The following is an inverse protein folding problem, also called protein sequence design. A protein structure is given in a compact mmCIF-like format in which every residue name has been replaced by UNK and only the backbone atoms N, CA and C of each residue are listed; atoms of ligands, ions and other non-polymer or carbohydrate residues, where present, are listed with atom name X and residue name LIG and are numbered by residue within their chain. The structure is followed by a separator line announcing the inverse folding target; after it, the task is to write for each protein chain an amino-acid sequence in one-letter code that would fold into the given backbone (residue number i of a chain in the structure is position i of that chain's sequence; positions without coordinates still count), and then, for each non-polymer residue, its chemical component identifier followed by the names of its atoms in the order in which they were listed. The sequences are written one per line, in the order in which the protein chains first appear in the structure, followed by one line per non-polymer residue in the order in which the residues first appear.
data_IF_379983645280
#
_entry.id   IF_379983645280
#
_cell.length_a   1.000
_cell.length_b   1.000
_cell.length_c   1.000
_cell.angle_alpha   90.00
_cell.angle_beta   90.00
_cell.angle_gamma   90.00
#
_symmetry.space_group_name_H-M   'P 1'
#
loop_
_entity.id
_entity.type
_entity.pdbx_description
1 polymer ?
#
# COMPACT_ATOMS: atom_id res chain seq x y z
N UNK A 1 -19.00 -22.20 12.51
CA UNK A 1 -18.08 -22.53 11.88
C UNK A 1 -17.63 -21.41 11.31
N UNK A 2 -16.37 -21.20 11.74
CA UNK A 2 -15.34 -19.80 11.38
C UNK A 2 -15.22 -20.09 9.82
N UNK A 3 -15.18 -19.30 9.35
CA UNK A 3 -14.93 -18.84 7.52
C UNK A 3 -13.36 -18.86 7.29
N UNK A 4 -12.42 -18.64 6.04
CA UNK A 4 -10.58 -18.90 5.84
C UNK A 4 -10.72 -17.67 5.81
N UNK A 5 -10.13 -16.99 6.01
CA UNK A 5 -8.89 -15.71 5.75
C UNK A 5 -8.76 -16.11 4.16
N UNK A 6 -7.91 -16.98 4.43
CA UNK A 6 -6.82 -17.82 3.47
C UNK A 6 -6.49 -18.86 3.12
N UNK A 7 -5.77 -19.74 2.52
CA UNK A 7 -5.12 -21.14 3.16
C UNK A 7 -3.53 -20.68 3.55
N UNK A 8 -3.36 -19.62 4.21
CA UNK A 8 -1.95 -19.46 4.13
C UNK A 8 -0.98 -20.25 5.04
N UNK A 9 -1.48 -20.69 6.29
CA UNK A 9 -1.21 -21.87 6.87
C UNK A 9 -1.23 -23.57 6.75
N UNK A 10 -2.39 -23.46 5.73
CA UNK A 10 -2.58 -24.68 5.18
C UNK A 10 -1.46 -25.16 4.20
N UNK A 11 -1.08 -23.87 2.92
CA UNK A 11 -0.24 -24.28 2.32
C UNK A 11 1.36 -24.59 2.65
N UNK A 12 1.69 -23.81 4.14
CA UNK A 12 3.35 -23.99 4.30
C UNK A 12 3.21 -25.39 4.80
N UNK A 13 2.13 -25.81 5.38
CA UNK A 13 2.48 -27.34 5.92
C UNK A 13 2.45 -28.22 5.04
N UNK A 14 2.01 -28.05 3.57
CA UNK A 14 2.26 -28.74 2.67
C UNK A 14 3.47 -28.78 1.96
N UNK A 15 4.41 -27.81 2.47
CA UNK A 15 6.02 -27.65 1.88
C UNK A 15 6.37 -27.98 2.85
N UNK A 16 6.30 -28.31 4.36
CA UNK A 16 6.78 -28.92 5.02
C UNK A 16 6.23 -30.43 4.91
N UNK A 17 5.16 -31.16 4.11
CA UNK A 17 5.24 -32.08 4.19
C UNK A 17 5.71 -32.68 2.90
N UNK A 18 6.74 -31.81 2.39
CA UNK A 18 7.49 -32.22 1.01
C UNK A 18 6.84 -32.08 -0.41
N UNK A 19 5.78 -31.35 -0.20
CA UNK A 19 5.19 -31.03 -1.91
C UNK A 19 6.20 -29.66 -2.32
N UNK A 20 6.77 -29.46 -3.95
CA UNK A 20 7.05 -28.80 -4.24
C UNK A 20 6.42 -27.52 -4.73
N UNK A 21 5.56 -27.85 -5.35
CA UNK A 21 4.36 -26.88 -6.07
C UNK A 21 3.09 -27.06 -5.12
N UNK A 22 2.31 -25.80 -5.30
CA UNK A 22 0.90 -25.98 -4.73
C UNK A 22 -0.02 -24.38 -5.24
N UNK A 23 -1.03 -24.76 -5.70
CA UNK A 23 -2.15 -23.85 -6.12
C UNK A 23 -3.67 -24.45 -5.78
N UNK A 24 -4.51 -23.25 -5.60
CA UNK A 24 -5.90 -23.12 -5.19
C UNK A 24 -6.09 -22.14 -5.82
N UNK A 25 -7.22 -22.64 -6.33
CA UNK A 25 -8.27 -21.14 -6.62
C UNK A 25 -9.44 -21.69 -5.67
N UNK A 26 -9.06 -20.66 -4.95
CA UNK A 26 -9.74 -20.68 -3.76
C UNK A 26 -11.03 -19.17 -2.84
N UNK A 27 -11.74 -19.72 -2.48
CA UNK A 27 -12.81 -18.94 -2.02
C UNK A 27 -12.00 -18.28 -0.45
N UNK A 28 -11.91 -17.17 -0.21
CA UNK A 28 -11.39 -16.16 0.99
C UNK A 28 -12.88 -15.23 1.24
N UNK A 29 -12.64 -15.00 2.54
CA UNK A 29 -13.44 -14.43 3.58
C UNK A 29 -12.83 -13.38 4.52
N UNK A 30 -12.82 -12.00 4.42
CA UNK A 30 -12.57 -11.27 5.40
C UNK A 30 -12.99 -9.91 5.60
N UNK A 31 -13.46 -9.62 7.17
CA UNK A 31 -13.97 -8.53 7.25
C UNK A 31 -12.98 -7.63 7.47
N UNK A 32 -13.34 -6.69 5.86
CA UNK A 32 -13.18 -5.16 5.76
C UNK A 32 -14.11 -4.36 5.23
N UNK A 33 -13.73 -3.06 5.02
CA UNK A 33 -14.39 -1.90 4.83
C UNK A 33 -14.83 -1.92 3.18
N UNK A 34 -15.85 -2.52 2.78
CA UNK A 34 -16.04 -2.69 1.48
C UNK A 34 -16.33 -1.03 0.74
N UNK A 35 -15.18 -1.30 -0.40
CA UNK A 35 -14.72 -0.29 -0.81
C UNK A 35 -15.17 -0.84 -2.77
N UNK A 36 -14.60 0.19 -3.92
CA UNK A 36 -14.98 0.08 -4.91
C UNK A 36 -14.29 -1.49 -5.22
N UNK A 37 -12.92 -1.84 -4.73
CA UNK A 37 -12.31 -2.90 -5.22
C UNK A 37 -11.96 -3.80 -3.97
N UNK A 38 -12.96 -4.42 -2.81
CA UNK A 38 -13.27 -4.95 -1.91
C UNK A 38 -14.54 -5.51 -1.74
N UNK A 39 -14.47 -7.15 -1.45
CA UNK A 39 -15.54 -7.32 -0.89
C UNK A 39 -15.26 -8.42 0.16
N UNK A 40 -16.23 -8.58 1.24
CA UNK A 40 -15.97 -9.61 2.18
C UNK A 40 -15.80 -11.16 1.77
N UNK A 41 -16.64 -11.31 0.63
CA UNK A 41 -15.94 -13.01 0.14
C UNK A 41 -15.13 -12.46 -1.66
N UNK A 42 -14.19 -13.03 -1.34
CA UNK A 42 -13.32 -12.97 -2.71
C UNK A 42 -12.81 -14.38 -2.98
N UNK A 43 -12.36 -14.30 -4.59
CA UNK A 43 -11.59 -15.24 -4.88
C UNK A 43 -9.80 -15.07 -5.05
N UNK A 44 -9.36 -16.01 -4.74
CA UNK A 44 -7.84 -15.76 -4.94
C UNK A 44 -7.50 -17.10 -5.43
N UNK A 45 -6.46 -17.15 -6.79
CA UNK A 45 -5.51 -17.56 -6.80
C UNK A 45 -4.12 -17.71 -6.42
N UNK A 46 -3.88 -18.90 -5.16
CA UNK A 46 -3.01 -19.06 -4.07
C UNK A 46 -2.29 -19.75 -5.01
N UNK A 47 -0.94 -19.92 -4.86
CA UNK A 47 0.93 -20.22 -4.78
C UNK A 47 1.41 -20.30 -3.96
N UNK A 48 2.18 -21.70 -3.67
CA UNK A 48 3.04 -21.72 -2.86
C UNK A 48 3.97 -22.34 -3.05
N UNK A 49 5.11 -22.70 -3.23
CA UNK A 49 6.67 -23.22 -3.66
C UNK A 49 7.53 -23.54 -2.96
N UNK A 50 8.19 -24.71 -2.80
CA UNK A 50 9.53 -24.83 -2.34
C UNK A 50 10.55 -24.62 -2.70
N UNK A 51 12.00 -24.43 -1.97
CA UNK A 51 13.62 -23.99 -2.76
C UNK A 51 12.62 -22.87 -3.65
N UNK A 52 12.45 -21.72 -3.65
CA UNK A 52 12.50 -20.83 -4.37
C UNK A 52 12.83 -19.74 -3.59
N UNK A 53 13.25 -18.31 -4.26
CA UNK A 53 13.62 -17.07 -3.70
C UNK A 53 12.78 -16.51 -4.52
N UNK A 54 13.02 -14.67 -4.48
CA UNK A 54 11.77 -13.86 -5.19
C UNK A 54 11.78 -13.84 -6.80
N UNK A 55 12.50 -14.03 -7.44
CA UNK A 55 12.80 -14.23 -8.85
C UNK A 55 12.08 -15.27 -9.05
N UNK A 56 12.38 -16.13 -8.68
CA UNK A 56 11.75 -17.21 -9.15
C UNK A 56 9.61 -17.03 -8.71
N UNK A 57 9.55 -16.69 -7.83
CA UNK A 57 8.32 -16.25 -7.51
C UNK A 57 7.79 -15.18 -8.95
N UNK A 58 9.04 -14.17 -9.01
CA UNK A 58 8.35 -13.07 -10.25
C UNK A 58 8.36 -13.51 -11.63
N UNK A 59 9.56 -14.53 -11.91
CA UNK A 59 9.00 -15.02 -13.00
C UNK A 59 7.93 -15.85 -13.26
N UNK A 60 7.38 -16.81 -12.54
CA UNK A 60 6.18 -17.61 -12.81
C UNK A 60 5.00 -16.51 -12.86
N UNK A 61 4.98 -15.33 -11.99
CA UNK A 61 4.11 -14.23 -11.87
C UNK A 61 3.61 -13.89 -12.80
N UNK A 62 5.16 -13.25 -14.10
CA UNK A 62 4.87 -12.38 -15.15
C UNK A 62 4.99 -13.60 -16.08
N UNK A 63 5.10 -14.70 -15.99
CA UNK A 63 4.66 -15.57 -17.66
C UNK A 63 3.58 -15.99 -17.49
N UNK A 64 2.59 -15.80 -16.34
CA UNK A 64 1.28 -15.94 -16.05
C UNK A 64 0.39 -14.62 -16.66
N UNK A 65 0.88 -13.55 -16.37
CA UNK A 65 0.11 -12.56 -16.71
C UNK A 65 0.33 -11.99 -18.26
N UNK A 66 1.96 -12.12 -18.62
CA UNK A 66 2.48 -11.72 -20.22
C UNK A 66 0.95 -12.59 -20.70
N UNK A 67 0.78 -14.22 -20.47
CA UNK A 67 0.20 -15.07 -21.46
C UNK A 67 -1.44 -14.78 -21.38
N UNK A 68 -1.78 -14.25 -20.27
CA UNK A 68 -2.93 -13.95 -19.59
C UNK A 68 -3.74 -12.47 -20.63
N UNK A 69 -2.80 -11.61 -20.48
CA UNK A 69 -3.18 -9.94 -21.58
C UNK A 69 -2.56 -11.01 -23.24
N UNK A 70 -1.99 -11.50 -22.86
CA UNK A 70 -1.66 -12.29 -25.13
C UNK A 70 -3.14 -12.63 -25.17
N UNK A 71 -3.42 -13.55 -24.28
CA UNK A 71 -4.85 -14.74 -24.78
C UNK A 71 -6.58 -14.24 -24.45
N UNK A 72 -5.92 -12.90 -24.00
CA UNK A 72 -7.69 -12.91 -23.36
C UNK A 72 -8.03 -11.00 -23.64
N UNK A 73 -6.78 -10.54 -23.35
CA UNK A 73 -7.06 -9.45 -24.14
C UNK A 73 -6.31 -8.75 -25.70
N UNK A 74 -5.73 -9.53 -26.16
CA UNK A 74 -4.97 -9.58 -27.46
C UNK A 74 -3.56 -8.49 -27.14
N UNK A 75 -3.32 -8.32 -25.97
CA UNK A 75 -2.16 -6.89 -25.79
C UNK A 75 -0.86 -8.00 -25.30
N UNK A 76 0.44 -7.46 -26.48
CA UNK A 76 1.54 -8.26 -25.88
C UNK A 76 2.16 -7.15 -25.03
N UNK A 77 2.46 -7.72 -23.70
CA UNK A 77 3.21 -7.14 -22.74
C UNK A 77 4.91 -6.87 -23.02
N UNK A 78 5.19 -8.10 -23.90
CA UNK A 78 6.75 -7.65 -24.39
C UNK A 78 7.13 -6.69 -25.03
N UNK A 79 6.19 -6.11 -26.00
CA UNK A 79 5.84 -5.02 -26.30
C UNK A 79 6.68 -3.64 -25.53
N UNK A 80 5.89 -3.59 -23.92
CA UNK A 80 6.61 -2.95 -23.18
C UNK A 80 7.44 -3.38 -22.30
N UNK A 81 7.63 -4.68 -22.11
CA UNK A 81 8.92 -5.17 -21.50
C UNK A 81 9.58 -6.52 -21.73
N UNK A 82 10.34 -5.86 -22.69
CA UNK A 82 11.00 -6.50 -24.02
C UNK A 82 11.55 -7.91 -22.95
N UNK A 83 12.25 -7.16 -21.83
CA UNK A 83 12.78 -8.39 -21.18
C UNK A 83 12.44 -9.67 -20.38
N UNK A 84 10.78 -9.38 -20.37
CA UNK A 84 10.04 -10.58 -20.33
C UNK A 84 9.83 -10.24 -18.64
N UNK A 85 9.99 -9.05 -18.20
CA UNK A 85 10.49 -8.89 -16.65
C UNK A 85 9.51 -7.47 -16.56
N UNK A 86 8.48 -7.37 -15.26
CA UNK A 86 8.21 -6.13 -14.77
C UNK A 86 9.39 -5.61 -14.11
N UNK A 87 9.30 -3.85 -14.00
CA UNK A 87 10.09 -2.96 -13.10
C UNK A 87 9.77 -3.24 -11.87
N UNK A 88 10.68 -3.34 -10.89
CA UNK A 88 10.54 -3.54 -9.52
C UNK A 88 11.05 -2.18 -8.92
N UNK A 89 9.99 -1.80 -7.99
CA UNK A 89 10.81 -0.42 -6.78
C UNK A 89 10.43 -1.13 -5.40
N UNK A 90 11.12 -0.53 -4.85
CA UNK A 90 11.40 -0.61 -3.43
C UNK A 90 10.23 0.24 -2.47
N UNK A 91 9.62 -0.55 -1.70
CA UNK A 91 8.12 0.50 -1.13
C UNK A 91 8.74 1.91 -0.13
N UNK A 92 9.96 2.06 -0.23
CA UNK A 92 10.14 3.20 0.49
C UNK A 92 10.51 4.39 -0.79
N UNK A 93 10.95 3.79 -1.82
CA UNK A 93 10.39 5.00 -3.13
C UNK A 93 9.60 4.74 -3.46
N UNK A 94 8.49 4.15 -3.38
CA UNK A 94 7.21 4.49 -3.68
C UNK A 94 6.44 5.07 -2.73
N UNK A 95 6.52 5.11 -1.45
CA UNK A 95 6.03 5.55 -0.48
C UNK A 95 6.94 7.57 -0.76
N UNK A 96 7.73 7.77 -1.37
CA UNK A 96 8.97 8.72 -1.49
C UNK A 96 8.75 9.76 -2.87
N UNK A 97 8.01 8.70 -3.41
CA UNK A 97 7.10 9.17 -4.82
C UNK A 97 5.76 9.71 -5.32
N UNK A 98 5.16 8.78 -4.83
CA UNK A 98 3.66 8.25 -4.93
C UNK A 98 3.21 8.45 -3.38
N UNK A 99 3.20 8.40 -2.23
CA UNK A 99 2.98 8.15 -0.97
C UNK A 99 1.89 6.78 -0.82
N UNK A 100 2.18 6.20 -1.52
CA UNK A 100 1.57 4.31 -0.98
C UNK A 100 2.42 3.90 -2.04
N UNK A 101 1.81 2.44 -1.83
CA UNK A 101 2.44 1.13 -1.74
C UNK A 101 1.75 0.45 -3.21
N UNK A 102 1.07 1.10 -4.12
CA UNK A 102 0.20 0.84 -5.44
C UNK A 102 0.15 1.37 -6.40
N UNK A 103 1.19 2.42 -6.47
CA UNK A 103 1.00 3.47 -7.48
C UNK A 103 0.73 3.49 -8.77
N UNK A 104 -0.02 4.39 -9.30
CA UNK A 104 -0.36 4.38 -10.54
C UNK A 104 0.45 4.77 -11.64
N UNK A 105 1.15 4.38 -12.40
CA UNK A 105 2.55 4.97 -12.85
C UNK A 105 1.74 5.20 -14.57
N UNK A 106 0.63 5.43 -14.99
CA UNK A 106 -0.01 5.89 -15.98
C UNK A 106 0.15 7.21 -16.39
N UNK A 107 0.41 7.95 -15.77
CA UNK A 107 0.83 9.11 -15.27
C UNK A 107 1.85 9.65 -14.66
N UNK A 108 2.36 11.09 -15.02
CA UNK A 108 3.33 11.56 -14.16
C UNK A 108 2.83 12.10 -12.77
N UNK A 109 3.45 13.16 -12.37
CA UNK A 109 3.07 14.31 -11.12
C UNK A 109 3.68 13.62 -10.06
N UNK A 110 4.42 13.49 -9.78
CA UNK A 110 5.01 12.65 -8.64
C UNK A 110 5.35 13.56 -7.55
N UNK A 111 5.78 12.95 -6.50
CA UNK A 111 5.44 14.08 -4.94
C UNK A 111 7.27 14.21 -5.29
N UNK A 112 7.62 15.32 -4.12
CA UNK A 112 9.37 15.71 -3.68
C UNK A 112 9.36 15.59 -2.37
N UNK A 113 9.64 14.89 -1.66
CA UNK A 113 10.32 15.22 -0.21
C UNK A 113 10.74 16.43 -0.01
N UNK A 114 10.31 17.13 0.87
CA UNK A 114 11.21 18.79 1.36
C UNK A 114 11.45 18.65 2.66
N UNK A 115 11.52 17.60 3.29
CA UNK A 115 11.77 17.17 4.54
C UNK A 115 13.31 18.18 5.13
N UNK A 116 14.39 17.94 4.25
CA UNK A 116 15.49 17.48 4.92
C UNK A 116 15.75 18.86 3.99
N UNK A 117 15.51 20.06 3.23
CA UNK A 117 15.83 20.99 2.60
C UNK A 117 15.08 22.12 4.01
N UNK A 118 13.38 21.93 4.30
CA UNK A 118 13.05 22.37 5.68
C UNK A 118 13.93 22.23 6.92
N UNK A 119 14.75 21.45 7.22
CA UNK A 119 15.14 21.09 8.33
C UNK A 119 16.74 21.96 8.21
N UNK A 120 17.13 21.85 6.66
CA UNK A 120 18.80 22.73 6.40
C UNK A 120 18.58 24.44 6.88
N UNK A 121 17.33 24.31 6.21
CA UNK A 121 17.27 25.96 6.67
C UNK A 121 16.12 26.31 7.64
N UNK A 122 15.85 25.40 9.05
CA UNK A 122 15.58 25.91 9.86
C UNK A 122 14.18 26.40 9.69
N UNK A 123 13.32 25.88 8.49
CA UNK A 123 12.01 25.81 8.73
C UNK A 123 11.55 27.29 8.07
N UNK A 124 12.84 28.18 7.80
CA UNK A 124 12.81 29.41 7.11
C UNK A 124 11.77 30.33 7.50
N UNK A 125 11.34 30.66 8.46
CA UNK A 125 10.15 31.64 8.59
C UNK A 125 9.16 31.09 8.53
N UNK A 126 8.58 29.91 8.07
CA UNK A 126 7.32 29.13 8.07
C UNK A 126 6.98 28.63 9.67
N UNK A 127 5.97 29.29 10.26
CA UNK A 127 5.52 28.41 11.41
C UNK A 127 5.08 27.43 11.21
N UNK A 128 4.47 26.76 10.23
CA UNK A 128 4.35 25.36 10.32
C UNK A 128 5.48 24.54 10.44
N UNK A 129 6.60 24.74 9.56
CA UNK A 129 7.76 24.12 9.36
C UNK A 129 8.98 24.07 10.57
N UNK A 130 8.88 25.26 11.17
CA UNK A 130 9.95 25.69 12.59
C UNK A 130 9.72 24.79 13.23
N UNK A 131 8.63 24.16 13.67
CA UNK A 131 8.36 23.08 14.74
C UNK A 131 9.27 21.26 13.99
N UNK A 132 9.13 21.48 13.07
CA UNK A 132 9.50 20.21 12.19
C UNK A 132 10.78 20.42 11.91
N UNK A 133 11.85 21.27 11.96
CA UNK A 133 13.30 21.80 11.47
C UNK A 133 13.66 21.38 12.69
N UNK A 134 13.08 22.11 13.94
CA UNK A 134 13.82 22.35 15.40
C UNK A 134 13.49 20.55 16.08
N UNK A 135 12.54 19.57 15.69
CA UNK A 135 12.60 18.62 16.12
C UNK A 135 13.76 17.72 16.23
N UNK A 136 14.22 17.53 14.29
CA UNK A 136 15.06 17.24 14.04
C UNK A 136 16.55 17.59 13.92
N UNK A 137 16.45 18.68 14.62
CA UNK A 137 17.64 19.82 15.03
C UNK A 137 17.95 18.87 16.33
N UNK A 138 16.87 18.83 17.18
CA UNK A 138 17.04 18.38 18.38
C UNK A 138 17.23 17.33 18.85
N UNK A 139 16.94 15.78 17.40
CA UNK A 139 17.33 14.74 17.59
C UNK A 139 16.51 13.99 18.44
N UNK A 140 14.84 15.09 18.28
CA UNK A 140 13.42 14.12 19.00
C UNK A 140 13.02 13.38 17.95
N UNK A 141 13.23 13.83 16.26
CA UNK A 141 12.81 13.07 15.23
C UNK A 141 14.09 12.66 14.30
N UNK A 142 14.41 11.41 14.27
CA UNK A 142 14.87 10.60 13.46
C UNK A 142 15.14 10.40 12.04
N UNK A 143 15.59 10.51 10.87
CA UNK A 143 15.87 10.63 9.39
C UNK A 143 15.55 9.51 8.76
N UNK A 144 15.73 8.58 9.49
CA UNK A 144 15.46 7.02 8.69
C UNK A 144 13.97 6.49 9.01
N UNK A 145 13.43 7.06 10.22
CA UNK A 145 11.87 7.12 10.68
C UNK A 145 11.47 8.59 10.61
N UNK A 146 11.00 9.07 10.24
CA UNK A 146 10.40 10.61 10.28
C UNK A 146 8.97 10.34 10.88
N UNK A 147 8.82 11.21 11.95
CA UNK A 147 7.20 11.48 12.28
C UNK A 147 6.35 12.20 11.60
N UNK A 148 6.83 13.52 11.13
CA UNK A 148 6.53 14.10 10.31
C UNK A 148 7.66 14.36 8.99
N UNK A 149 7.12 14.86 8.05
CA UNK A 149 7.52 15.37 6.92
C UNK A 149 6.64 16.61 6.13
N UNK A 150 7.36 17.12 5.24
CA UNK A 150 6.75 18.01 4.38
C UNK A 150 7.25 17.41 2.50
N UNK A 151 6.01 17.71 1.81
CA UNK A 151 6.09 16.73 0.91
C UNK A 151 5.17 18.09 -0.19
N UNK A 152 5.72 18.02 -1.60
CA UNK A 152 5.46 18.33 -2.58
C UNK A 152 4.93 18.33 -4.00
N UNK A 153 4.09 18.19 -4.68
CA UNK A 153 3.55 18.33 -5.61
C UNK A 153 3.78 19.43 -7.15
N UNK A 154 4.38 19.59 -8.08
CA UNK A 154 3.91 20.89 -9.56
C UNK A 154 2.91 20.59 -10.23
N UNK A 155 1.66 21.39 -10.45
CA UNK A 155 0.70 21.13 -11.19
C UNK A 155 1.39 22.49 -12.46
N UNK A 156 2.06 21.75 -13.82
CA UNK A 156 2.30 22.70 -14.39
C UNK A 156 1.33 23.41 -15.25
N UNK A 157 1.74 24.66 -15.43
CA UNK A 157 1.11 25.69 -15.97
C UNK A 157 0.48 25.70 -17.07
N UNK A 158 0.72 24.65 -18.03
CA UNK A 158 -0.11 24.11 -19.22
C UNK A 158 -1.16 23.44 -18.80
N UNK A 159 -1.51 22.42 -17.38
CA UNK A 159 -2.68 21.95 -17.31
C UNK A 159 -3.77 23.75 -16.94
N UNK A 160 -3.72 24.32 -17.03
CA UNK A 160 -4.70 25.69 -16.85
C UNK A 160 -5.52 25.44 -15.98
N UNK A 161 -4.89 24.89 -14.90
CA UNK A 161 -5.28 24.60 -13.41
C UNK A 161 -6.37 25.65 -12.77
N UNK A 162 -6.95 26.38 -12.32
CA UNK A 162 -7.91 27.62 -11.99
C UNK A 162 -7.91 27.51 -10.65
N UNK A 163 -7.96 28.75 -10.26
CA UNK A 163 -8.17 29.21 -8.48
C UNK A 163 -9.18 28.45 -8.14
N UNK A 164 -10.39 28.04 -8.86
CA UNK A 164 -11.65 26.83 -8.18
C UNK A 164 -11.43 25.85 -8.32
N UNK A 165 -10.13 25.41 -9.40
CA UNK A 165 -9.98 23.83 -9.07
C UNK A 165 -9.07 23.67 -8.03
N UNK A 166 -8.13 24.79 -7.66
CA UNK A 166 -7.50 24.89 -6.51
C UNK A 166 -8.44 24.55 -4.96
N UNK A 167 -9.35 25.22 -5.23
CA UNK A 167 -10.29 25.70 -4.20
C UNK A 167 -11.36 24.10 -3.72
N UNK A 168 -11.37 23.40 -4.99
CA UNK A 168 -12.08 22.42 -5.05
C UNK A 168 -11.12 21.27 -4.68
N UNK A 169 -9.71 21.28 -5.01
CA UNK A 169 -8.91 19.94 -4.70
C UNK A 169 -8.55 20.40 -3.04
N UNK A 170 -8.67 21.71 -2.51
CA UNK A 170 -8.56 21.98 -0.94
C UNK A 170 -9.98 21.30 -0.39
N UNK A 171 -11.14 21.37 -0.64
CA UNK A 171 -11.86 20.98 -0.23
C UNK A 171 -12.17 19.12 -0.13
N UNK A 172 -11.49 18.94 -1.29
CA UNK A 172 -11.34 16.81 -1.37
C UNK A 172 -10.15 16.38 -0.33
N UNK A 173 -9.18 17.58 0.08
CA UNK A 173 -8.00 17.06 0.74
C UNK A 173 -8.50 17.19 2.12
N UNK A 174 -9.43 18.52 2.78
CA UNK A 174 -9.98 18.30 4.00
C UNK A 174 -11.27 17.44 4.31
N UNK A 175 -12.09 17.06 3.47
CA UNK A 175 -13.33 15.56 3.21
C UNK A 175 -12.16 14.27 3.53
N UNK A 176 -11.16 14.30 3.09
CA UNK A 176 -10.07 13.15 3.96
C UNK A 176 -9.45 13.76 5.38
N UNK A 177 -9.67 14.82 6.11
CA UNK A 177 -9.14 14.99 7.33
C UNK A 177 -8.10 15.62 7.40
N UNK A 178 -7.55 16.30 5.61
CA UNK A 178 -6.43 17.26 5.60
C UNK A 178 -7.13 18.65 6.40
N UNK A 179 -6.25 19.17 7.10
CA UNK A 179 -6.39 20.37 7.90
C UNK A 179 -6.92 21.69 6.64
N UNK A 180 -5.72 21.64 5.20
CA UNK A 180 -5.88 21.67 4.23
C UNK A 180 -4.72 22.33 3.04
N UNK A 181 -4.98 22.64 2.37
CA UNK A 181 -4.11 22.14 0.89
C UNK A 181 -3.10 23.66 0.71
N UNK A 182 -1.95 23.66 1.25
CA UNK A 182 -1.21 25.09 1.12
C UNK A 182 -1.07 24.82 -0.68
N UNK A 183 -0.93 26.28 -1.27
CA UNK A 183 -0.73 25.94 -2.50
C UNK A 183 0.22 27.53 -2.66
N UNK A 184 1.01 27.74 -3.86
CA UNK A 184 1.73 28.89 -4.44
C UNK A 184 1.73 28.48 -6.10
N UNK A 185 1.36 29.81 -6.52
CA UNK A 185 1.55 30.10 -8.07
C UNK A 185 3.11 30.66 -8.23
N UNK A 186 4.04 30.07 -9.33
CA UNK A 186 4.95 30.84 -9.29
C UNK A 186 4.92 31.96 -10.33
N UNK A 187 5.43 33.15 -10.04
CA UNK A 187 5.63 34.28 -10.60
C UNK A 187 7.30 34.14 -11.62
N UNK A 188 7.09 35.12 -12.49
CA UNK A 188 8.19 35.33 -13.49
C UNK A 188 9.15 35.25 -12.92
N UNK A 189 9.55 36.08 -11.56
CA UNK A 189 10.75 36.31 -11.07
C UNK A 189 11.03 34.71 -9.69
N UNK A 190 10.17 33.78 -9.98
CA UNK A 190 10.26 32.83 -9.17
C UNK A 190 9.78 32.96 -7.96
N UNK A 191 9.01 34.29 -7.64
CA UNK A 191 8.52 34.55 -6.27
C UNK A 191 7.29 33.35 -6.35
N UNK A 192 6.52 33.36 -4.90
CA UNK A 192 5.29 32.80 -4.25
C UNK A 192 4.16 33.62 -4.69
N UNK A 193 3.27 33.01 -5.43
CA UNK A 193 1.69 34.28 -5.58
C UNK A 193 0.85 33.52 -4.72
N UNK A 194 -0.16 33.88 -4.35
CA UNK A 194 -1.44 33.44 -4.22
C UNK A 194 -1.05 32.46 -3.59
N UNK A 195 -0.41 32.69 -2.27
CA UNK A 195 -0.04 31.52 -1.43
C UNK A 195 -0.41 31.78 0.27
N UNK A 196 -0.66 31.47 1.37
CA UNK A 196 -0.81 31.88 2.78
C UNK A 196 1.09 31.96 2.97
N UNK A 197 2.00 30.96 2.44
CA UNK A 197 2.90 30.40 2.82
C UNK A 197 4.23 32.08 2.15
N UNK A 198 3.73 32.71 1.17
CA UNK A 198 4.29 33.12 0.77
C UNK A 198 5.05 34.70 1.38
N UNK A 199 4.62 34.95 2.84
CA UNK A 199 4.88 36.51 3.32
C UNK A 199 5.46 36.09 4.55
N UNK A 200 6.12 34.72 4.63
CA UNK A 200 7.03 34.45 6.12
C UNK A 200 7.80 33.42 5.28
N UNK A 201 7.98 32.91 3.98
CA UNK A 201 9.04 32.35 3.47
C UNK A 201 9.77 33.23 3.10
N UNK A 202 11.21 32.87 3.95
CA UNK A 202 12.50 32.75 3.66
C UNK A 202 13.08 33.21 1.89
N UNK A 203 13.66 33.91 1.37
CA UNK A 203 14.37 33.79 0.16
C UNK A 203 15.19 32.66 -0.44
N UNK A 204 15.71 32.20 1.16
CA UNK A 204 16.76 30.74 1.05
C UNK A 204 16.00 29.35 0.52
N UNK A 205 14.94 29.34 1.49
CA UNK A 205 14.56 28.02 1.55
C UNK A 205 13.16 27.99 0.47
N UNK A 206 12.88 28.95 -0.12
CA UNK A 206 11.46 29.48 -1.20
C UNK A 206 12.72 28.72 -2.42
N UNK A 207 13.66 29.90 -2.52
CA UNK A 207 15.11 29.44 -4.13
C UNK A 207 15.26 27.95 -3.97
N UNK A 208 15.52 27.18 -2.88
CA UNK A 208 15.89 25.61 -2.73
C UNK A 208 14.58 25.11 -3.10
N UNK A 209 13.41 24.98 -2.52
CA UNK A 209 12.30 24.51 -2.83
C UNK A 209 11.67 24.59 -4.30
N UNK A 210 12.00 26.34 -4.73
CA UNK A 210 11.66 26.27 -6.47
C UNK A 210 12.84 25.10 -7.40
N UNK A 211 13.95 25.33 -6.85
CA UNK A 211 14.92 24.39 -7.30
C UNK A 211 14.85 22.64 -7.53
N UNK A 212 14.37 22.17 -6.33
CA UNK A 212 14.49 21.27 -6.05
C UNK A 212 13.18 20.51 -7.00
N UNK A 213 12.08 21.33 -7.17
CA UNK A 213 10.53 21.50 -7.65
C UNK A 213 11.24 21.37 -9.51
N UNK A 214 12.24 21.80 -10.11
CA UNK A 214 11.97 22.34 -11.03
C UNK A 214 11.07 23.46 -12.18
N UNK A 215 10.39 24.05 -10.87
CA UNK A 215 9.16 25.07 -11.62
C UNK A 215 9.44 25.57 -12.66
N UNK A 216 8.38 26.50 -13.13
CA UNK A 216 8.78 27.40 -14.24
C UNK A 216 7.53 27.96 -13.75
N UNK A 217 7.56 29.86 -14.49
CA UNK A 217 6.42 30.97 -14.34
C UNK A 217 5.68 30.19 -14.52
N UNK A 218 4.54 30.13 -13.76
CA UNK A 218 2.73 30.14 -14.17
C UNK A 218 2.42 28.52 -13.17
N UNK A 219 3.39 27.90 -13.38
CA UNK A 219 2.91 26.56 -12.56
C UNK A 219 2.78 26.75 -11.10
N UNK A 220 1.90 25.23 -10.60
CA UNK A 220 1.65 25.52 -8.98
C UNK A 220 2.04 24.52 -8.34
N UNK A 221 2.95 25.04 -7.13
CA UNK A 221 3.00 23.88 -6.06
C UNK A 221 1.83 23.76 -4.85
N UNK A 222 1.57 22.38 -4.65
CA UNK A 222 0.53 22.15 -3.63
C UNK A 222 1.45 21.11 -2.65
N UNK A 223 1.41 21.84 -1.15
CA UNK A 223 2.30 21.07 0.19
C UNK A 223 1.63 20.61 0.82
N UNK A 224 1.77 19.45 1.14
CA UNK A 224 1.59 18.96 2.86
C UNK A 224 2.51 18.55 3.40
N UNK A 225 2.26 18.97 4.98
CA UNK A 225 2.94 18.86 5.98
C UNK A 225 2.73 17.81 7.29
N UNK A 226 3.40 17.58 8.01
CA UNK A 226 2.81 17.11 9.27
C UNK A 226 3.55 15.66 9.59
N UNK A 227 2.02 14.74 9.97
CA UNK A 227 2.69 13.71 10.32
C UNK A 227 2.77 12.61 9.48
N UNK A 228 3.85 11.95 9.19
CA UNK A 228 4.51 10.98 7.99
C UNK A 228 3.37 10.32 7.41
N UNK A 229 2.13 9.58 7.87
CA UNK A 229 1.53 8.71 7.40
C UNK A 229 0.24 9.46 6.82
N UNK A 230 -0.06 10.17 7.56
CA UNK A 230 -1.30 11.34 6.89
C UNK A 230 -0.66 11.93 6.08
N UNK A 231 0.25 12.51 5.91
CA UNK A 231 1.29 13.38 4.41
C UNK A 231 1.29 12.53 3.24
N UNK A 232 1.65 11.63 3.38
CA UNK A 232 1.91 10.28 2.35
C UNK A 232 0.28 9.77 2.00
N UNK A 233 -0.98 9.66 2.78
CA UNK A 233 -2.55 9.52 2.00
C UNK A 233 -2.64 10.42 1.42
N UNK A 234 -2.49 11.78 2.19
CA UNK A 234 -3.47 13.21 1.55
C UNK A 234 -2.47 13.58 0.32
N UNK A 235 -1.59 12.85 -0.58
CA UNK A 235 -0.42 13.40 -0.93
C UNK A 235 -1.37 12.13 -2.16
N UNK A 236 -1.12 11.19 -2.29
CA UNK A 236 -1.19 9.57 -3.18
C UNK A 236 -2.56 10.39 -3.31
N UNK A 237 -3.69 10.13 -2.62
CA UNK A 237 -4.79 10.95 -3.00
C UNK A 237 -5.27 12.48 -3.45
N UNK A 238 -4.47 13.28 -3.51
CA UNK A 238 -4.34 14.44 -4.36
C UNK A 238 -3.87 14.45 -5.94
N UNK A 239 -2.85 13.32 -5.87
CA UNK A 239 -2.21 13.18 -6.64
C UNK A 239 -3.10 12.45 -7.74
N UNK A 240 -3.99 11.55 -7.60
CA UNK A 240 -5.15 10.50 -8.05
C UNK A 240 -6.24 11.68 -8.48
N UNK A 241 -6.40 12.57 -7.39
CA UNK A 241 -7.53 13.19 -7.70
C UNK A 241 -7.12 14.38 -8.89
N UNK A 242 -5.81 14.90 -8.99
CA UNK A 242 -5.18 15.69 -10.07
C UNK A 242 -5.31 14.81 -11.29
N UNK A 243 -4.94 13.51 -11.51
CA UNK A 243 -4.86 12.87 -12.86
C UNK A 243 -6.10 12.59 -12.96
N UNK A 244 -7.01 12.20 -12.72
CA UNK A 244 -8.38 12.49 -12.88
C UNK A 244 -9.02 13.92 -13.51
N UNK A 245 -8.67 14.85 -12.76
CA UNK A 245 -9.23 16.12 -13.26
C UNK A 245 -8.62 16.75 -14.14
N UNK A 246 -7.57 16.38 -14.40
CA UNK A 246 -6.12 16.87 -15.88
C UNK A 246 -6.62 15.74 -16.97
N UNK A 247 -7.31 14.85 -16.57
CA UNK A 247 -7.64 14.05 -17.70
C UNK A 247 -5.94 13.14 -18.18
N UNK A 248 -5.32 13.28 -17.31
CA UNK A 248 -4.10 11.78 -17.68
C UNK A 248 -4.36 10.90 -16.85
N UNK A 249 -4.94 10.16 -16.71
CA UNK A 249 -5.54 9.45 -16.76
C UNK A 249 -6.74 8.40 -17.26
N UNK A 250 -6.41 7.60 -18.24
CA UNK A 250 -7.92 6.75 -19.28
C UNK A 250 -8.57 6.68 -18.75
N UNK A 251 -9.32 6.66 -19.31
CA UNK A 251 -11.25 6.57 -18.65
C UNK A 251 -11.62 5.08 -19.03
N UNK A 252 -11.73 4.64 -18.21
CA UNK A 252 -12.50 2.61 -18.22
C UNK A 252 -13.01 2.59 -19.62
N UNK A 253 -12.74 1.55 -20.34
CA UNK A 253 -13.18 1.18 -21.36
C UNK A 253 -12.14 2.02 -22.73
N UNK A 254 -11.49 2.61 -22.55
CA UNK A 254 -11.29 3.45 -23.66
C UNK A 254 -9.66 2.31 -23.88
N UNK A 255 -9.38 1.18 -24.06
CA UNK A 255 -8.41 0.56 -23.94
C UNK A 255 -7.45 0.75 -23.90
N UNK A 256 -6.94 1.11 -22.47
CA UNK A 256 -6.44 2.01 -22.18
C UNK A 256 -5.06 1.59 -21.60
N UNK A 257 -3.89 1.69 -20.82
CA UNK A 257 -2.43 1.99 -20.95
C UNK A 257 -2.70 1.12 -19.58
N UNK A 258 -1.83 -0.38 -19.59
CA UNK A 258 -1.70 -1.29 -18.58
C UNK A 258 -0.45 -0.78 -17.71
N UNK A 259 0.22 -0.25 -16.51
CA UNK A 259 1.36 0.10 -16.12
C UNK A 259 1.51 -1.23 -14.97
N UNK A 260 2.64 -2.07 -15.12
CA UNK A 260 2.54 -3.38 -14.29
C UNK A 260 3.80 -3.10 -13.13
N UNK A 261 4.10 -2.70 -11.93
CA UNK A 261 4.99 -3.10 -11.51
C UNK A 261 4.95 -4.29 -10.42
N UNK A 262 6.24 -4.60 -9.45
CA UNK A 262 6.48 -4.95 -8.32
C UNK A 262 6.81 -3.92 -7.65
N UNK A 263 6.23 -4.02 -6.46
CA UNK A 263 6.46 -3.44 -4.74
C UNK A 263 7.18 -4.42 -4.11
N UNK A 264 8.70 -4.00 -3.57
CA UNK A 264 9.37 -5.13 -3.05
C UNK A 264 9.91 -4.22 -1.69
N UNK A 265 10.32 -5.10 -0.46
CA UNK A 265 10.90 -5.06 0.51
C UNK A 265 10.29 -3.34 1.43
N UNK A 266 8.85 -4.34 1.58
CA UNK A 266 8.39 -3.33 2.80
C UNK A 266 9.37 -3.32 4.03
N UNK A 267 8.47 -2.38 4.95
CA UNK A 267 8.41 -2.99 6.40
C UNK A 267 8.05 -3.97 6.96
N UNK A 268 8.48 -5.28 7.91
CA UNK A 268 7.94 -5.62 8.45
C UNK A 268 7.02 -5.38 9.33
N UNK A 269 6.91 -4.70 9.91
CA UNK A 269 6.18 -4.10 11.40
C UNK A 269 5.50 -2.72 10.83
N UNK A 270 4.22 -2.33 11.73
CA UNK A 270 3.92 -1.31 11.81
C UNK A 270 3.00 -0.60 13.28
N UNK A 271 3.31 0.45 12.90
CA UNK A 271 2.50 0.77 14.52
C UNK A 271 1.08 0.59 14.35
N UNK A 272 0.48 -0.40 15.88
CA UNK A 272 -1.08 -0.30 16.08
C UNK A 272 -1.78 0.51 15.82
N UNK A 273 -3.20 0.58 16.15
CA UNK A 273 -3.98 1.90 15.80
C UNK A 273 -3.70 3.09 17.12
N UNK A 274 -3.89 2.36 18.46
CA UNK A 274 -2.78 3.12 19.23
C UNK A 274 -1.68 3.75 18.68
N UNK A 275 -0.92 3.44 17.80
CA UNK A 275 0.61 3.68 17.88
C UNK A 275 1.44 3.61 18.99
N UNK A 276 1.09 2.52 19.71
CA UNK A 276 1.66 2.32 21.02
C UNK A 276 2.76 0.99 21.05
N UNK A 277 1.89 0.30 20.00
CA UNK A 277 2.78 -1.30 19.70
C UNK A 277 2.97 -1.45 18.39
N UNK A 278 3.79 -2.16 18.25
CA UNK A 278 4.33 -2.99 16.81
C UNK A 278 3.33 -4.26 16.51
N UNK A 279 2.92 -4.29 15.56
CA UNK A 279 2.18 -5.13 14.69
C UNK A 279 2.93 -5.80 13.72
N UNK A 280 2.67 -6.92 13.23
CA UNK A 280 2.93 -7.34 12.19
C UNK A 280 2.47 -6.66 10.72
N UNK A 281 3.07 -6.13 9.73
CA UNK A 281 2.61 -4.76 8.25
C UNK A 281 1.36 -6.23 7.67
N UNK A 282 1.81 -7.30 7.83
CA UNK A 282 0.99 -8.51 6.74
C UNK A 282 0.72 -9.59 7.94
N UNK A 283 1.18 -10.50 8.11
CA UNK A 283 1.74 -11.34 8.54
C UNK A 283 2.81 -11.94 9.49
N UNK A 284 2.78 -12.51 10.51
CA UNK A 284 4.02 -12.98 11.23
C UNK A 284 5.16 -13.94 11.12
N UNK A 285 4.47 -14.70 9.64
CA UNK A 285 5.20 -15.65 9.00
C UNK A 285 6.06 -15.35 7.72
N UNK A 286 6.28 -13.70 7.46
CA UNK A 286 6.99 -13.20 6.40
C UNK A 286 9.02 -13.19 7.18
N UNK A 287 9.27 -13.60 6.08
CA UNK A 287 10.78 -13.92 6.64
C UNK A 287 11.51 -12.06 6.22
N UNK A 288 12.13 -11.86 8.02
CA UNK A 288 13.02 -10.11 7.36
C UNK A 288 14.17 -10.53 6.47
N UNK A 289 14.36 -9.65 5.94
CA UNK A 289 16.08 -9.64 5.56
C UNK A 289 17.25 -9.90 6.22
N UNK A 290 18.13 -10.72 5.94
CA UNK A 290 18.78 -11.33 7.36
C UNK A 290 19.88 -10.21 7.34
N UNK A 291 19.92 -9.33 7.00
CA UNK A 291 21.14 -7.66 7.53
C UNK A 291 19.89 -7.02 8.77
N UNK A 292 18.98 -7.33 8.64
CA UNK A 292 17.96 -6.81 9.69
C UNK A 292 17.27 -7.53 11.00
N UNK A 293 18.05 -8.63 10.93
CA UNK A 293 17.36 -9.70 11.93
C UNK A 293 17.84 -9.00 13.03
N UNK A 294 18.93 -8.45 13.52
CA UNK A 294 19.45 -7.90 14.72
C UNK A 294 18.75 -6.58 15.14
N UNK A 295 17.91 -6.13 14.01
CA UNK A 295 17.04 -4.80 14.75
C UNK A 295 15.90 -5.23 15.33
N UNK A 296 15.24 -6.43 14.81
CA UNK A 296 14.19 -7.20 15.61
C UNK A 296 13.86 -6.70 17.44
N UNK A 297 14.61 -6.88 18.27
CA UNK A 297 14.42 -5.97 19.53
C UNK A 297 15.19 -4.54 19.16
N UNK A 298 16.26 -4.46 18.62
CA UNK A 298 16.65 -3.12 18.77
C UNK A 298 15.62 -1.88 18.22
N UNK A 299 14.66 -2.07 17.13
CA UNK A 299 14.57 -1.00 15.87
C UNK A 299 13.48 -1.63 15.58
N UNK A 300 12.35 -2.49 15.82
CA UNK A 300 11.05 -2.87 15.26
C UNK A 300 10.78 -2.30 13.97
N UNK A 301 10.96 -0.82 13.84
CA UNK A 301 10.34 0.26 13.02
C UNK A 301 11.45 0.20 11.64
N UNK A 302 12.89 -0.73 11.89
CA UNK A 302 13.30 -0.33 10.42
C UNK A 302 13.90 -2.17 9.99
N UNK A 303 13.32 -2.97 10.57
CA UNK A 303 12.86 -4.35 9.95
C UNK A 303 12.34 -4.09 8.76
N UNK A 304 13.04 -4.72 7.55
CA UNK A 304 12.38 -4.57 6.10
C UNK A 304 12.24 -6.41 6.06
N UNK A 305 11.23 -6.80 5.08
CA UNK A 305 11.23 -7.92 4.54
C UNK A 305 10.77 -8.80 3.36
N UNK A 306 10.93 -9.36 2.92
CA UNK A 306 11.18 -10.27 1.74
C UNK A 306 9.65 -10.36 1.58
N UNK A 307 9.07 -9.41 0.99
CA UNK A 307 7.52 -9.39 0.91
C UNK A 307 7.77 -8.62 -0.37
N UNK A 308 6.36 -9.15 -0.93
CA UNK A 308 6.35 -8.19 -2.68
C UNK A 308 4.61 -8.26 -3.15
N UNK A 309 4.50 -7.02 -4.08
CA UNK A 309 3.04 -7.09 -4.21
C UNK A 309 3.22 -6.29 -5.82
N UNK A 310 2.42 -7.22 -6.13
CA UNK A 310 2.45 -6.70 -7.95
C UNK A 310 1.01 -6.01 -8.03
N UNK A 311 1.72 -4.96 -8.42
CA UNK A 311 0.52 -3.84 -8.87
C UNK A 311 0.26 -3.43 -10.11
N UNK A 312 -0.96 -3.33 -10.70
CA UNK A 312 -1.24 -2.93 -12.23
C UNK A 312 -2.34 -1.64 -11.98
N UNK A 313 -2.17 -0.36 -12.75
CA UNK A 313 -3.00 0.61 -12.42
C UNK A 313 -3.29 0.95 -11.10
N UNK A 314 -2.28 1.22 -10.13
CA UNK A 314 -3.13 1.75 -8.85
C UNK A 314 -3.24 0.55 -8.31
N UNK A 315 -3.57 -0.38 -8.09
CA UNK A 315 -4.43 -1.65 -7.77
C UNK A 315 -3.44 -2.55 -7.62
N UNK A 316 -3.13 -3.13 -6.34
CA UNK A 316 -2.62 -4.58 -5.65
C UNK A 316 -3.27 -5.26 -6.26
N UNK A 317 -2.85 -6.11 -7.31
CA UNK A 317 -3.76 -7.14 -7.42
C UNK A 317 -3.19 -8.89 -7.26
N UNK A 318 -2.26 -9.08 -6.81
CA UNK A 318 -1.51 -9.97 -5.58
C UNK A 318 -0.24 -9.43 -4.62
N UNK A 319 -0.23 -10.26 -3.97
CA UNK A 319 0.80 -10.09 -2.39
C UNK A 319 1.03 -11.46 -1.99
N UNK A 320 2.66 -11.37 -2.08
CA UNK A 320 3.71 -12.30 -1.20
C UNK A 320 4.65 -11.85 -0.64
N UNK A 321 5.02 -13.19 -0.32
CA UNK A 321 6.51 -13.00 0.53
C UNK A 321 7.11 -14.44 0.44
N UNK A 322 8.85 -14.63 0.62
CA UNK A 322 9.66 -15.28 1.03
C UNK A 322 9.09 -15.79 2.66
N UNK A 323 8.64 -17.08 3.22
CA UNK A 323 8.06 -17.70 4.34
C UNK A 323 9.12 -17.56 5.29
N UNK A 324 9.13 -17.08 6.48
CA UNK A 324 9.97 -17.60 7.64
C UNK A 324 9.93 -18.86 7.81
N UNK A 325 10.87 -19.93 7.82
CA UNK A 325 11.16 -21.41 8.24
C UNK A 325 12.11 -20.97 9.18
N UNK A 326 12.60 -20.52 9.90
CA UNK A 326 13.69 -20.36 11.16
C UNK A 326 13.09 -19.91 12.47
N UNK A 327 12.42 -21.45 12.96
CA UNK A 327 11.73 -21.56 14.44
C UNK A 327 12.41 -20.62 15.47
N UNK A 328 13.96 -20.39 15.18
CA UNK A 328 14.37 -19.09 16.29
C UNK A 328 14.35 -17.45 15.78
N UNK A 329 14.19 -17.33 14.49
CA UNK A 329 13.81 -15.98 13.93
C UNK A 329 12.16 -15.87 14.18
N UNK A 330 11.33 -17.06 13.91
CA UNK A 330 10.08 -17.03 14.49
C UNK A 330 9.14 -16.05 15.86
N UNK A 331 10.39 -17.37 16.68
CA UNK A 331 10.41 -16.77 18.26
C UNK A 331 10.53 -15.17 18.42
N UNK A 332 11.83 -14.38 17.99
CA UNK A 332 12.33 -13.13 17.86
C UNK A 332 11.41 -12.25 17.64
N UNK A 333 10.29 -12.71 16.61
CA UNK A 333 9.33 -11.97 15.47
C UNK A 333 8.32 -12.30 16.44
N UNK A 334 7.48 -12.86 16.78
CA UNK A 334 6.15 -12.71 18.03
C UNK A 334 7.10 -11.79 19.19
N UNK A 335 8.22 -12.11 19.89
CA UNK A 335 8.04 -11.06 20.56
C UNK A 335 8.06 -9.74 20.35
N UNK A 336 8.49 -9.57 19.62
CA UNK A 336 8.76 -7.87 18.94
C UNK A 336 7.41 -7.86 18.07
N UNK A 337 6.15 -8.41 18.19
CA UNK A 337 4.76 -8.07 18.46
C UNK A 337 3.92 -8.06 19.40
N UNK A 338 4.85 -8.43 20.79
CA UNK A 338 3.91 -8.96 21.85
C UNK A 338 2.99 -10.22 21.85
N UNK A 339 3.47 -11.17 21.09
CA UNK A 339 2.82 -12.44 21.18
C UNK A 339 3.76 -13.47 21.95
N UNK A 340 3.00 -13.72 23.28
CA UNK A 340 3.25 -14.52 24.19
C UNK A 340 3.94 -16.13 23.38
N UNK A 341 4.23 -16.92 24.17
CA UNK A 341 4.88 -18.32 23.68
C UNK A 341 2.87 -18.97 24.12
N UNK A 342 2.77 -18.79 25.19
CA UNK A 342 1.42 -19.54 24.98
C UNK A 342 0.16 -19.24 23.91
N UNK A 343 0.08 -17.91 23.50
CA UNK A 343 -0.85 -17.18 22.68
C UNK A 343 -0.07 -17.96 21.37
N UNK A 344 1.30 -17.63 21.08
CA UNK A 344 1.76 -18.48 19.69
C UNK A 344 1.53 -19.80 19.49
N UNK A 345 1.26 -20.84 20.50
CA UNK A 345 1.29 -21.94 21.09
C UNK A 345 -0.22 -22.16 20.65
N UNK A 346 -1.10 -21.69 21.28
CA UNK A 346 -2.63 -21.94 21.53
C UNK A 346 -2.80 -21.44 19.67
N UNK A 347 -2.40 -20.01 19.05
CA UNK A 347 -2.91 -19.79 17.53
C UNK A 347 -2.46 -20.36 16.91
N UNK A 348 -0.98 -20.83 16.48
CA UNK A 348 -0.21 -21.69 15.38
C UNK A 348 1.21 -22.95 16.18
N UNK A 349 0.30 -23.11 17.17
CA UNK A 349 1.09 -24.35 17.52
C UNK A 349 1.22 -25.83 16.70
N UNK A 350 0.19 -26.04 15.96
CA UNK A 350 0.39 -26.94 14.72
C UNK A 350 1.74 -26.60 13.75
N UNK A 351 1.49 -25.60 13.14
CA UNK A 351 2.43 -24.59 12.30
C UNK A 351 3.88 -24.81 12.88
N UNK A 352 3.75 -24.29 13.67
CA UNK A 352 5.10 -24.08 14.78
C UNK A 352 5.95 -25.33 15.31
N UNK A 353 4.81 -26.20 15.42
CA UNK A 353 5.28 -27.96 15.59
C UNK A 353 6.16 -28.34 13.98
N UNK A 354 5.12 -28.28 13.26
CA UNK A 354 5.39 -28.96 11.69
C UNK A 354 7.19 -28.43 11.62
N UNK A 355 6.96 -26.34 11.34
CA UNK A 355 8.41 -25.82 11.20
C UNK A 355 9.60 -26.44 11.73
N UNK A 356 9.36 -27.11 13.52
CA UNK A 356 10.39 -27.62 13.95
C UNK A 356 11.10 -29.27 13.32
N UNK A 357 10.09 -29.87 12.85
CA UNK A 357 10.66 -30.96 11.63
C UNK A 357 11.29 -30.61 10.31
N UNK A 358 11.57 -29.11 10.03
CA UNK A 358 12.21 -28.89 9.14
C UNK A 358 11.69 -28.94 8.20
N UNK A 359 11.73 -27.31 8.02
CA UNK A 359 11.11 -26.96 6.61
C UNK A 359 12.29 -26.06 5.60
N UNK A 360 11.53 -26.70 4.25
CA UNK A 360 12.67 -25.61 2.96
C UNK A 360 12.31 -24.75 3.22
N UNK A 361 12.97 -23.57 2.22
CA UNK A 361 13.17 -22.72 2.32
C UNK A 361 11.89 -22.56 0.87
N UNK A 362 10.67 -21.48 1.54
CA UNK A 362 9.12 -21.45 0.67
C UNK A 362 8.95 -19.87 0.53
N UNK A 363 8.50 -19.81 0.05
CA UNK A 363 7.58 -18.53 -0.78
C UNK A 363 6.36 -18.62 -1.42
N UNK A 364 5.38 -17.97 -1.59
CA UNK A 364 4.52 -18.14 -2.21
C UNK A 364 3.58 -16.85 -2.61
N UNK A 365 2.61 -16.72 -3.48
CA UNK A 365 1.81 -15.54 -3.49
C UNK A 365 0.00 -15.81 -3.89
N UNK A 366 -0.52 -14.70 -3.14
CA UNK A 366 -2.00 -14.93 -3.59
C UNK A 366 -2.38 -13.93 -4.69
N UNK A 367 -2.94 -13.82 -5.78
CA UNK A 367 -3.60 -12.88 -6.71
C UNK A 367 -5.39 -12.51 -6.62
N UNK A 368 -5.70 -11.68 -6.47
CA UNK A 368 -7.00 -11.55 -6.49
C UNK A 368 -7.63 -11.56 -7.42
N UNK A 369 -8.32 -12.52 -8.17
CA UNK A 369 -8.83 -13.33 -9.17
C UNK A 369 -10.03 -12.22 -9.44
N UNK A 370 -10.80 -11.35 -8.59
CA UNK A 370 -11.88 -10.38 -9.03
C UNK A 370 -11.61 -9.57 -9.31
N UNK A 371 -10.16 -8.81 -8.75
CA UNK A 371 -9.62 -7.77 -8.73
C UNK A 371 -9.16 -7.92 -10.12
N UNK A 372 -8.44 -8.80 -10.38
CA UNK A 372 -8.11 -9.05 -12.14
C UNK A 372 -8.92 -8.89 -12.91
N UNK A 373 -9.74 -9.62 -12.71
CA UNK A 373 -11.00 -9.61 -13.82
C UNK A 373 -11.77 -8.55 -13.78
N UNK A 374 -11.61 -7.26 -12.38
CA UNK A 374 -12.68 -6.32 -12.66
C UNK A 374 -11.06 -4.94 -13.65
N UNK A 375 -10.09 -5.07 -13.55
CA UNK A 375 -9.39 -4.51 -13.84
C UNK A 375 -8.87 -4.94 -15.79
N UNK A 376 -8.92 -6.17 -16.16
CA UNK A 376 -9.01 -6.75 -17.44
C UNK A 376 -10.07 -6.39 -18.36
N UNK A 377 -11.34 -6.45 -17.58
CA UNK A 377 -12.26 -5.83 -18.20
C UNK A 377 -13.08 -4.71 -18.09
N UNK A 378 -11.88 -3.72 -17.36
CA UNK A 378 -11.54 -1.95 -17.26
C UNK A 378 -13.23 -2.07 -16.73
N UNK A 379 -13.86 -2.71 -15.35
CA UNK A 379 -15.18 -2.50 -14.44
C UNK A 379 -14.53 -1.18 -13.81
N UNK A 380 -15.57 -0.33 -13.44
CA UNK A 380 -15.40 0.52 -12.13
C UNK A 380 -15.59 0.14 -10.97
N UNK A 381 -16.11 -1.20 -10.51
CA UNK A 381 -16.28 -1.60 -9.49
C UNK A 381 -16.31 -3.38 -9.44
N UNK A 382 -15.74 -3.72 -8.61
CA UNK A 382 -14.85 -4.95 -7.89
C UNK A 382 -16.76 -5.88 -8.11
N UNK A 383 -18.02 -5.39 -7.65
CA UNK A 383 -19.32 -5.76 -7.56
C UNK A 383 -19.51 -5.84 -9.00
N UNK A 384 -19.10 -5.67 -10.39
CA UNK A 384 -19.89 -5.71 -11.67
C UNK A 384 -19.10 -7.55 -11.80
N UNK A 385 -18.02 -7.68 -11.47
CA UNK A 385 -17.06 -8.95 -12.11
C UNK A 385 -17.68 -10.27 -11.08
N UNK A 386 -18.19 -10.15 -9.59
CA UNK A 386 -18.77 -10.97 -8.31
C UNK A 386 -20.29 -11.32 -8.72
N UNK A 387 -20.35 -12.57 -9.01
CA UNK A 387 -21.63 -13.29 -9.08
C UNK A 387 -22.42 -12.96 -7.84
N UNK A 388 -23.29 -12.53 -7.51
CA UNK A 388 -24.23 -12.53 -6.06
C UNK A 388 -23.33 -11.09 -4.98
N UNK A 389 -22.60 -10.05 -5.58
CA UNK A 389 -21.90 -8.84 -4.40
C UNK A 389 -22.63 -8.48 -4.04
N UNK A 390 -22.35 -8.18 -2.34
CA UNK A 390 -22.66 -7.65 -0.76
C UNK A 390 -22.55 -6.34 -1.08
N UNK A 391 -23.74 -5.44 -1.06
CA UNK A 391 -23.60 -4.29 -0.92
C UNK A 391 -23.02 -3.88 0.32
N UNK A 392 -22.92 -2.42 0.19
CA UNK A 392 -21.86 -1.52 1.32
C UNK A 392 -22.50 -1.84 2.63
N UNK A 393 -23.11 -2.19 3.04
CA UNK A 393 -24.00 -2.93 4.26
C UNK A 393 -23.95 -4.45 4.52
N UNK A 394 -22.79 -4.76 3.29
CA UNK A 394 -23.07 -6.40 3.86
C UNK A 394 -23.77 -7.55 3.40
N UNK A 395 -25.37 -6.70 3.18
CA UNK A 395 -26.36 -7.48 2.51
C UNK A 395 -26.33 -8.28 0.82
N UNK A 396 -26.62 -9.61 0.71
CA UNK A 396 -27.15 -9.90 -0.56
C UNK A 396 -28.77 -9.46 -0.90
N UNK A 397 -28.18 -8.72 -1.92
CA UNK A 397 -29.91 -8.50 -2.45
C UNK A 397 -30.59 -9.15 -3.16
N UNK A 398 -29.77 -10.92 -2.93
CA UNK A 398 -30.51 -11.76 -4.20
C UNK A 398 -31.02 -12.84 -2.65
N UNK A 399 -30.26 -12.78 -2.01
CA UNK A 399 -30.68 -13.89 -0.52
C UNK A 399 -31.75 -12.41 0.25
N UNK A 400 -31.05 -11.80 0.46
CA UNK A 400 -31.65 -11.09 1.27
C UNK A 400 -30.47 -11.11 2.88
N UNK A 401 -29.78 -12.22 2.71
CA UNK A 401 -28.96 -12.06 3.81
C UNK A 401 -28.08 -11.05 4.51
N UNK A 402 -27.68 -10.74 5.88
CA UNK A 402 -28.04 -11.82 6.50
C UNK A 402 -29.77 -11.50 7.14
N UNK A 403 -29.99 -12.67 7.62
CA UNK A 403 -31.20 -12.45 7.78
C UNK A 403 -31.24 -12.78 9.56
N UNK A 404 -32.69 -12.73 10.38
CA UNK A 404 -32.53 -12.61 12.11
C UNK A 404 -32.40 -14.16 11.92
N UNK A 405 -31.96 -14.81 13.02
CA UNK A 405 -31.50 -16.10 13.70
C UNK A 405 -32.83 -16.29 14.84
N UNK A 406 -33.74 -17.41 14.15
CA UNK A 406 -34.35 -17.99 15.77
C UNK A 406 -34.41 -17.73 16.42
N UNK A 407 -35.04 -17.79 17.44
CA UNK A 407 -34.96 -17.81 19.03
C UNK A 407 -34.61 -19.20 19.29
N UNK A 408 -34.92 -20.54 18.88
CA UNK A 408 -34.58 -22.04 18.81
C UNK A 408 -33.37 -22.37 18.08
N UNK A 409 -32.86 -21.80 17.12
CA UNK A 409 -31.44 -21.83 16.58
C UNK A 409 -30.47 -21.51 17.72
N UNK A 410 -30.40 -20.44 18.21
CA UNK A 410 -30.01 -19.59 19.43
C UNK A 410 -29.77 -20.37 20.47
N UNK A 411 -30.57 -20.86 20.83
CA UNK A 411 -30.76 -22.09 22.00
C UNK A 411 -30.11 -22.85 22.20
N UNK A 412 -30.30 -23.65 20.69
CA UNK A 412 -29.85 -25.10 20.32
C UNK A 412 -27.94 -24.04 20.33
N UNK A 413 -27.19 -23.34 20.15
CA UNK A 413 -25.84 -22.81 19.74
C UNK A 413 -25.73 -22.50 21.08
N UNK A 414 -26.56 -22.14 22.11
CA UNK A 414 -26.08 -21.40 23.71
C UNK A 414 -25.74 -20.29 23.09
N UNK A 415 -26.05 -19.37 22.22
CA UNK A 415 -25.89 -17.64 22.21
C UNK A 415 -26.90 -17.14 22.62
N UNK A 416 -26.74 -15.70 23.09
CA UNK A 416 -27.68 -14.63 23.39
C UNK A 416 -27.38 -13.67 22.91
N UNK A 417 -28.02 -13.30 22.06
CA UNK A 417 -28.09 -11.83 21.68
C UNK A 417 -27.43 -10.66 22.83
N UNK A 418 -26.42 -9.67 22.96
CA UNK A 418 -25.88 -8.67 23.36
C UNK A 418 -26.79 -7.59 23.33
N UNK A 419 -27.89 -7.06 24.56
CA UNK A 419 -28.90 -6.03 24.28
C UNK A 419 -28.33 -4.92 24.10
#
# INVERSE_FOLDING_TARGET
YALAESPQLFKQLLMVAGYDRYFQIVKCFRDEDMRLDRQPEFTQIDVEMSFVNEDDIFGMIEGLLFKLFKEILNIDLLKQYPEGKLPRMRFEESMRRFGNDKPDLRFGIEHTDLTELVVQHGGGGVPFFEPIAKKFTSGEYRRDLPQEIVKALVIPASANFSRADGDKAEQYIRGMGGSGLARAKIGDDGSWTQSPLAKNISDGLRLAINQALDVKPGDIVCLQFGPTEKVHVLMANLRLYLGKKLGLIPESGSGGRFELLWITDPPLFERDETGKRWAAAHHPFTRPHDDCIELLEKDPGLVLCHRYDVVLNGFEIGGGSIRLHDPSVQARVFKAIDISDEDAQQKFGFLLKALRLGAPPHGGIALGMDRLAMLLTESEAIRDVIAFPKTQKGTDLMTGAPSPVSPEQLAELKISPVQ
#
